data_IF_953993681483
#
_entry.id   IF_953993681483
#
_cell.length_a   1.000
_cell.length_b   1.000
_cell.length_c   1.000
_cell.angle_alpha   90.00
_cell.angle_beta   90.00
_cell.angle_gamma   90.00
#
_symmetry.space_group_name_H-M   'P 1'
#
loop_
_entity.id
_entity.type
_entity.pdbx_description
1 polymer ?
#
# COMPACT_ATOMS: atom_id res chain seq x y z
N UNK A 1 -28.14 26.87 -56.61
CA UNK A 1 -29.30 27.17 -57.80
C UNK A 1 -30.35 26.02 -57.60
N UNK A 2 -31.87 25.88 -57.01
CA UNK A 2 -32.68 24.88 -57.48
C UNK A 2 -32.48 23.66 -56.64
N UNK A 3 -33.15 23.44 -55.50
CA UNK A 3 -35.03 23.24 -55.72
C UNK A 3 -34.69 21.54 -56.19
N UNK A 4 -35.26 20.78 -55.10
CA UNK A 4 -36.82 19.91 -54.99
C UNK A 4 -36.52 18.33 -56.07
N UNK A 5 -36.57 17.40 -54.71
CA UNK A 5 -37.85 16.78 -55.19
C UNK A 5 -37.90 15.38 -54.02
N UNK A 6 -38.24 15.09 -53.29
CA UNK A 6 -39.49 14.19 -53.22
C UNK A 6 -38.82 12.18 -52.95
N UNK A 7 -39.37 12.12 -51.89
CA UNK A 7 -39.16 10.81 -51.72
C UNK A 7 -40.58 10.30 -50.84
N UNK A 8 -41.74 10.22 -51.16
CA UNK A 8 -43.16 9.97 -50.43
C UNK A 8 -43.17 8.53 -50.25
N UNK A 9 -43.41 7.47 -49.23
CA UNK A 9 -44.53 6.89 -48.81
C UNK A 9 -43.89 5.62 -49.01
N UNK A 10 -44.19 4.43 -48.23
CA UNK A 10 -45.52 3.89 -47.67
C UNK A 10 -44.90 3.48 -46.82
N UNK A 11 -45.94 3.12 -45.63
CA UNK A 11 -46.29 1.69 -44.70
C UNK A 11 -45.90 0.56 -44.41
N UNK A 12 -46.08 -0.02 -43.45
CA UNK A 12 -46.54 -0.86 -42.73
C UNK A 12 -45.10 -2.15 -42.02
N UNK A 13 -45.42 -2.36 -41.12
CA UNK A 13 -44.53 -3.38 -40.67
C UNK A 13 -44.49 -2.97 -38.90
N UNK A 14 -45.61 -2.98 -38.36
CA UNK A 14 -45.97 -3.40 -36.86
C UNK A 14 -45.17 -4.80 -36.54
N UNK A 15 -44.46 -4.46 -35.59
CA UNK A 15 -44.13 -5.61 -34.70
C UNK A 15 -43.11 -4.75 -33.26
N UNK A 16 -44.14 -5.00 -32.49
CA UNK A 16 -43.82 -4.07 -30.89
C UNK A 16 -42.56 -5.42 -30.02
N UNK A 17 -41.53 -5.41 -29.68
CA UNK A 17 -40.82 -5.86 -28.24
C UNK A 17 -39.82 -4.81 -28.01
N UNK A 18 -40.08 -3.96 -27.56
CA UNK A 18 -39.01 -3.63 -26.53
C UNK A 18 -39.15 -4.16 -25.10
N UNK A 19 -38.73 -4.80 -23.95
CA UNK A 19 -38.33 -4.34 -22.76
C UNK A 19 -36.60 -4.38 -22.89
N UNK A 20 -35.44 -4.01 -22.92
CA UNK A 20 -34.97 -3.19 -21.14
C UNK A 20 -34.91 -4.17 -20.52
N UNK A 21 -33.57 -5.15 -19.83
CA UNK A 21 -33.27 -5.88 -18.76
C UNK A 21 -32.03 -6.47 -18.97
N UNK A 22 -31.02 -5.95 -19.21
CA UNK A 22 -29.65 -6.02 -18.59
C UNK A 22 -29.69 -5.86 -17.02
N UNK A 23 -29.90 -7.08 -16.94
CA UNK A 23 -30.55 -7.05 -14.82
C UNK A 23 -28.84 -6.72 -14.80
N UNK A 24 -28.38 -5.30 -14.35
CA UNK A 24 -27.11 -5.13 -13.03
C UNK A 24 -27.96 -5.88 -11.75
N UNK A 25 -27.10 -6.16 -10.90
CA UNK A 25 -27.29 -6.25 -9.89
C UNK A 25 -27.17 -8.13 -8.96
N UNK A 26 -25.94 -8.51 -8.59
CA UNK A 26 -25.84 -9.08 -7.14
C UNK A 26 -24.89 -8.36 -6.51
N UNK A 27 -25.28 -7.58 -5.86
CA UNK A 27 -24.93 -6.39 -4.92
C UNK A 27 -24.28 -7.34 -4.07
N UNK A 28 -22.87 -7.09 -3.54
CA UNK A 28 -22.47 -7.77 -2.55
C UNK A 28 -23.31 -7.00 -1.24
N UNK A 29 -23.66 -7.19 -0.06
CA UNK A 29 -23.80 -6.36 0.80
C UNK A 29 -22.83 -5.24 0.79
N UNK A 30 -23.28 -3.91 0.95
CA UNK A 30 -22.47 -2.49 1.17
C UNK A 30 -21.67 -2.79 2.57
N UNK A 31 -20.50 -3.23 2.24
CA UNK A 31 -19.88 -3.45 3.94
C UNK A 31 -19.37 -2.10 4.69
N UNK A 32 -20.48 -1.93 5.36
CA UNK A 32 -20.26 0.00 6.33
C UNK A 32 -19.08 0.36 5.73
N UNK A 33 -18.76 1.26 5.24
CA UNK A 33 -17.68 1.74 4.88
C UNK A 33 -16.73 2.36 6.13
N UNK A 34 -15.64 1.77 6.89
CA UNK A 34 -14.85 1.65 8.09
C UNK A 34 -14.66 2.92 8.37
N UNK A 35 -14.83 3.83 9.37
CA UNK A 35 -14.70 5.12 9.79
C UNK A 35 -12.76 5.30 9.51
N UNK A 36 -12.30 6.33 8.73
CA UNK A 36 -11.27 6.46 8.43
C UNK A 36 -9.90 6.41 9.89
N UNK A 37 -10.92 6.98 10.88
CA UNK A 37 -9.91 6.83 12.26
C UNK A 37 -9.64 5.22 12.57
N UNK A 38 -10.66 4.71 12.56
CA UNK A 38 -10.31 2.98 12.66
C UNK A 38 -9.91 2.51 11.68
N UNK A 39 -9.71 2.54 10.40
CA UNK A 39 -8.36 2.00 9.54
C UNK A 39 -7.40 2.60 9.89
N UNK A 40 -6.79 3.81 10.09
CA UNK A 40 -5.31 4.12 10.43
C UNK A 40 -4.90 3.90 11.53
N UNK A 41 -6.22 3.55 12.69
CA UNK A 41 -5.42 3.10 13.87
C UNK A 41 -5.38 1.56 13.96
N UNK A 42 -6.30 0.66 13.16
CA UNK A 42 -5.52 -0.72 12.84
C UNK A 42 -3.94 -0.85 12.01
N UNK A 43 -4.04 0.40 10.98
CA UNK A 43 -3.07 0.11 10.51
C UNK A 43 -1.79 0.56 11.35
N UNK A 44 -1.73 1.51 12.14
CA UNK A 44 -0.79 1.80 13.38
C UNK A 44 -0.43 1.29 13.59
N UNK A 45 -1.44 -0.22 14.55
CA UNK A 45 -0.92 -0.87 15.21
C UNK A 45 -0.60 -1.82 14.93
N UNK A 46 -1.00 -2.50 13.32
CA UNK A 46 0.03 -3.87 12.86
C UNK A 46 1.15 -3.12 12.29
N UNK A 47 1.23 -1.98 11.99
CA UNK A 47 2.93 -1.52 11.33
C UNK A 47 4.09 -1.64 12.90
N UNK A 48 3.26 -1.45 14.26
CA UNK A 48 4.26 -1.69 15.08
C UNK A 48 4.42 -3.24 15.56
N UNK A 49 3.00 -3.94 15.15
CA UNK A 49 3.31 -5.26 15.47
C UNK A 49 4.86 -6.34 14.24
N UNK A 50 4.76 -5.68 13.26
CA UNK A 50 5.83 -5.93 12.38
C UNK A 50 7.09 -5.68 13.05
N UNK A 51 7.28 -4.92 14.10
CA UNK A 51 8.43 -4.61 14.59
C UNK A 51 9.30 -3.53 14.28
N UNK A 52 9.05 -2.99 12.82
CA UNK A 52 8.86 -1.52 12.50
C UNK A 52 8.65 -0.18 13.20
N UNK A 53 9.02 -0.19 13.90
CA UNK A 53 8.99 1.35 15.10
C UNK A 53 9.35 2.33 14.37
N UNK A 54 8.78 3.59 13.55
CA UNK A 54 9.80 4.29 12.81
C UNK A 54 10.58 5.07 13.49
N UNK A 55 10.56 5.02 14.67
CA UNK A 55 12.03 5.60 15.38
C UNK A 55 12.99 4.74 15.14
N UNK A 56 12.92 3.37 15.59
CA UNK A 56 14.31 2.23 14.73
C UNK A 56 14.60 2.34 13.40
N UNK A 57 13.98 2.84 12.89
CA UNK A 57 13.69 2.67 11.46
C UNK A 57 14.85 4.13 10.71
N UNK A 58 14.52 5.12 11.23
CA UNK A 58 14.79 6.64 11.92
C UNK A 58 16.71 6.45 12.46
N UNK A 59 17.10 5.24 13.08
CA UNK A 59 18.43 5.14 13.91
C UNK A 59 19.21 5.58 13.51
N UNK A 60 19.97 6.30 13.98
CA UNK A 60 21.84 6.77 12.84
C UNK A 60 22.34 5.67 12.82
N UNK A 61 22.22 4.78 13.46
CA UNK A 61 23.35 3.07 13.58
C UNK A 61 22.78 2.52 11.89
N UNK A 62 21.68 2.54 11.92
CA UNK A 62 21.03 1.80 10.74
C UNK A 62 21.40 2.66 9.27
N UNK A 63 21.46 4.33 9.53
CA UNK A 63 22.00 5.41 8.40
C UNK A 63 23.31 5.34 8.14
N UNK A 64 24.42 4.84 9.01
CA UNK A 64 25.74 4.74 8.94
C UNK A 64 26.61 3.43 8.75
N UNK A 65 25.90 2.66 8.84
CA UNK A 65 26.53 1.42 9.10
C UNK A 65 25.49 -0.01 8.53
N UNK A 66 24.51 0.29 8.28
CA UNK A 66 23.10 -0.66 7.52
C UNK A 66 23.88 -0.38 5.82
N UNK A 67 23.26 -1.20 5.10
CA UNK A 67 23.65 -1.71 3.58
C UNK A 67 23.04 -0.27 3.14
N UNK A 68 23.38 0.68 1.98
CA UNK A 68 22.67 1.90 1.85
C UNK A 68 21.25 1.72 1.28
N UNK A 69 21.54 0.71 0.66
CA UNK A 69 19.68 0.27 -0.11
C UNK A 69 18.45 0.27 1.00
N UNK A 70 19.01 -0.37 2.00
CA UNK A 70 18.16 -1.12 2.99
C UNK A 70 17.75 0.20 4.30
N UNK A 71 19.31 1.11 4.61
CA UNK A 71 19.01 2.31 4.97
C UNK A 71 18.08 3.51 4.57
N UNK A 72 18.28 3.12 3.49
CA UNK A 72 17.43 4.05 2.58
C UNK A 72 15.98 3.85 2.45
N UNK A 73 15.46 2.14 2.25
CA UNK A 73 14.05 1.81 2.44
C UNK A 73 13.59 2.15 3.57
N UNK A 74 14.36 1.92 4.64
CA UNK A 74 13.79 2.12 6.08
C UNK A 74 13.32 3.67 6.22
N UNK A 75 14.45 4.65 5.57
CA UNK A 75 14.11 5.85 6.30
C UNK A 75 12.94 6.09 5.36
N UNK A 76 12.53 5.96 4.25
CA UNK A 76 11.03 6.07 3.13
C UNK A 76 10.11 5.60 3.38
N UNK A 77 10.28 4.53 4.00
CA UNK A 77 9.07 3.72 5.22
C UNK A 77 8.77 4.45 6.27
N UNK A 78 9.70 4.71 6.94
CA UNK A 78 9.50 6.05 8.43
C UNK A 78 8.48 7.19 7.64
N UNK A 79 9.59 7.76 6.66
CA UNK A 79 8.75 8.91 6.18
C UNK A 79 7.04 8.48 6.07
N UNK A 80 6.69 7.83 4.88
CA UNK A 80 5.89 6.92 4.26
C UNK A 80 4.56 6.79 5.79
N UNK A 81 5.14 6.25 6.76
CA UNK A 81 4.43 6.26 7.83
C UNK A 81 3.91 7.68 8.12
N UNK A 82 4.57 8.33 8.47
CA UNK A 82 4.47 9.50 9.28
C UNK A 82 3.49 10.04 8.27
N UNK A 83 3.58 10.50 6.80
CA UNK A 83 2.66 10.93 5.81
C UNK A 83 1.11 10.65 6.35
N UNK A 84 1.35 8.93 6.07
CA UNK A 84 0.13 8.43 6.64
C UNK A 84 -0.97 8.80 7.86
N UNK A 85 0.41 8.78 9.12
CA UNK A 85 -0.48 9.17 10.30
C UNK A 85 -0.36 10.71 10.52
N UNK A 86 -0.17 11.40 10.17
CA UNK A 86 -0.11 12.76 10.40
C UNK A 86 -0.70 13.70 9.54
N UNK A 87 -0.57 13.27 8.09
CA UNK A 87 -1.61 14.03 7.08
C UNK A 87 -2.70 13.65 7.05
N UNK A 88 -3.15 12.06 7.70
CA UNK A 88 -4.33 11.19 7.67
C UNK A 88 -4.87 11.31 6.40
N UNK A 89 -3.86 10.67 5.43
CA UNK A 89 -4.26 10.89 4.35
C UNK A 89 -5.17 9.57 3.56
N UNK A 90 -6.17 9.58 2.85
CA UNK A 90 -7.06 8.44 2.84
C UNK A 90 -6.49 7.67 1.74
N UNK A 91 -5.44 6.87 2.09
CA UNK A 91 -5.15 5.91 1.02
C UNK A 91 -5.94 4.57 1.12
N UNK A 92 -5.87 3.88 -0.04
CA UNK A 92 -6.76 2.79 -0.70
C UNK A 92 -6.24 1.70 0.35
N UNK A 93 -7.21 0.83 0.77
CA UNK A 93 -6.45 -0.42 1.79
C UNK A 93 -5.48 -1.12 1.41
N UNK A 94 -5.55 -0.88 0.07
CA UNK A 94 -4.22 -2.17 -0.92
C UNK A 94 -2.62 -1.25 -0.56
N UNK A 95 -2.91 -0.04 -0.19
CA UNK A 95 -1.57 0.76 -0.26
C UNK A 95 -1.19 0.35 1.07
N UNK A 96 -2.27 0.95 2.17
CA UNK A 96 -1.98 0.30 3.61
C UNK A 96 -1.09 -1.12 3.54
N UNK A 97 -1.67 -1.91 3.11
CA UNK A 97 -1.58 -3.65 3.12
C UNK A 97 -0.12 -3.65 2.39
N UNK A 98 0.13 -3.06 1.45
CA UNK A 98 1.48 -2.72 0.43
C UNK A 98 2.35 -2.51 1.57
N UNK A 99 2.41 -1.28 2.09
CA UNK A 99 3.22 -0.76 3.50
C UNK A 99 3.01 -1.45 4.71
N UNK A 100 2.29 -2.07 5.05
CA UNK A 100 2.62 -3.01 6.10
C UNK A 100 3.18 -4.64 5.49
N UNK A 101 3.12 -4.52 4.49
CA UNK A 101 4.16 -5.98 3.79
C UNK A 101 5.36 -5.48 3.42
N UNK A 102 5.68 -4.14 3.38
CA UNK A 102 7.05 -3.44 2.80
C UNK A 102 7.96 -3.38 4.49
N UNK A 103 7.21 -3.00 5.63
CA UNK A 103 7.53 -3.32 6.77
C UNK A 103 8.12 -4.80 7.41
N UNK A 104 7.71 -5.44 7.56
CA UNK A 104 7.95 -6.85 7.63
C UNK A 104 9.08 -7.33 6.99
N UNK A 105 9.41 -6.79 5.86
CA UNK A 105 10.51 -7.29 4.93
C UNK A 105 11.56 -6.35 5.14
N UNK A 106 11.23 -5.21 5.50
CA UNK A 106 12.13 -4.55 6.35
C UNK A 106 12.63 -4.47 7.17
N UNK A 107 11.88 -4.76 8.04
CA UNK A 107 12.65 -4.74 9.76
C UNK A 107 13.13 -6.39 9.85
N UNK A 108 12.24 -7.52 8.89
CA UNK A 108 13.17 -8.51 9.29
C UNK A 108 14.90 -8.38 8.48
N UNK A 109 14.84 -8.12 7.08
CA UNK A 109 16.08 -7.73 7.15
C UNK A 109 17.35 -6.94 7.81
N UNK A 110 16.65 -5.83 8.75
CA UNK A 110 17.18 -5.09 9.75
C UNK A 110 17.28 -5.26 10.94
N UNK A 111 16.66 -6.76 11.27
CA UNK A 111 16.40 -7.91 12.40
C UNK A 111 17.75 -8.96 11.71
N UNK A 112 18.30 -9.44 10.97
CA UNK A 112 18.72 -10.04 10.53
C UNK A 112 20.52 -9.61 10.24
N UNK A 113 20.82 -8.32 9.85
CA UNK A 113 21.80 -7.59 9.39
C UNK A 113 22.18 -7.04 10.91
N UNK A 114 21.64 -6.91 12.00
CA UNK A 114 21.76 -6.31 13.31
C UNK A 114 22.52 -7.81 14.09
N UNK A 115 21.58 -8.80 13.94
CA UNK A 115 22.57 -9.62 14.48
C UNK A 115 23.70 -10.35 13.79
N UNK A 116 23.90 -10.00 12.76
CA UNK A 116 25.29 -10.43 11.68
C UNK A 116 25.89 -9.31 12.17
N UNK A 117 26.11 -8.18 12.92
CA UNK A 117 27.19 -7.69 13.12
C UNK A 117 27.67 -7.79 14.91
N UNK A 118 26.54 -8.49 15.18
CA UNK A 118 26.79 -8.84 17.09
C UNK A 118 27.66 -10.18 16.75
N UNK A 119 27.35 -10.94 15.33
CA UNK A 119 28.55 -12.07 15.43
C UNK A 119 29.70 -11.45 15.18
N UNK A 120 30.41 -10.27 14.30
CA UNK A 120 31.02 -9.85 13.68
C UNK A 120 32.09 -8.88 14.98
N UNK A 121 31.24 -9.07 16.23
CA UNK A 121 31.94 -7.69 16.94
C UNK A 121 32.71 -9.13 18.02
N UNK A 122 31.54 -9.86 18.02
CA UNK A 122 32.07 -11.67 19.31
C UNK A 122 33.49 -12.45 18.43
N UNK A 123 33.59 -12.31 17.48
CA UNK A 123 34.50 -13.00 16.60
C UNK A 123 35.56 -11.79 16.51
N UNK A 124 35.56 -10.61 16.58
CA UNK A 124 36.71 -9.88 17.00
C UNK A 124 38.09 -9.77 18.42
N UNK A 125 37.25 -10.47 19.34
CA UNK A 125 38.24 -10.33 20.45
C UNK A 125 39.42 -11.64 20.39
N UNK A 126 39.34 -12.79 19.43
CA UNK A 126 40.11 -13.79 18.89
C UNK A 126 41.33 -13.23 18.31
N UNK A 127 42.72 -12.65 18.73
CA UNK A 127 43.82 -13.09 18.66
C UNK A 127 44.87 -11.82 18.91
N UNK A 128 45.40 -12.41 19.88
CA UNK A 128 47.06 -11.95 20.63
C UNK A 128 47.71 -12.33 21.33
N UNK A 129 47.88 -13.86 21.00
CA UNK A 129 49.04 -14.01 21.77
C UNK A 129 50.01 -13.71 21.63
N UNK A 130 50.63 -13.68 22.27
CA UNK A 130 51.83 -13.10 22.80
C UNK A 130 52.98 -14.09 23.19
#
# INVERSE_FOLDING_TARGET
MRHSCFIAAALCGLLAAGPLHAAQESGAPDKPAVPDYERIGRFIYAFHRTGANPEKLRDPLVARRAPPELATRAAELADKFDAIVKQRVTLPDDELKATLREAELVSAALWRWREGQAQQESAGWTVSPR
#
